data_IF_056680169641
#
_entry.id   IF_056680169641
#
_cell.length_a   1.000
_cell.length_b   1.000
_cell.length_c   1.000
_cell.angle_alpha   90.00
_cell.angle_beta   90.00
_cell.angle_gamma   90.00
#
_symmetry.space_group_name_H-M   'P 1'
#
loop_
_entity.id
_entity.type
_entity.pdbx_description
1 polymer ?
#
# COMPACT_ATOMS: atom_id res chain seq x y z
N UNK A 1 -11.25 -10.61 -11.20
CA UNK A 1 -11.52 -9.13 -10.61
C UNK A 1 -12.54 -9.52 -9.44
N UNK A 2 -13.34 -10.82 -8.96
CA UNK A 2 -13.88 -10.93 -7.28
C UNK A 2 -12.88 -10.97 -6.36
N UNK A 3 -11.82 -11.30 -6.62
CA UNK A 3 -10.50 -11.38 -5.43
C UNK A 3 -9.86 -10.18 -4.94
N UNK A 4 -9.71 -9.14 -5.75
CA UNK A 4 -9.62 -7.83 -5.44
C UNK A 4 -10.23 -6.83 -4.75
N UNK A 5 -11.51 -7.50 -4.86
CA UNK A 5 -12.50 -6.55 -4.02
C UNK A 5 -12.51 -7.12 -2.65
N UNK A 6 -12.22 -8.37 -2.27
CA UNK A 6 -11.94 -8.76 -0.72
C UNK A 6 -10.31 -8.07 -0.16
N UNK A 7 -9.69 -7.64 -0.81
CA UNK A 7 -7.88 -7.17 -0.66
C UNK A 7 -8.23 -5.44 0.20
N UNK A 8 -9.36 -5.32 -0.47
CA UNK A 8 -9.68 -3.90 -0.05
C UNK A 8 -10.82 -3.34 1.20
N UNK A 9 -11.67 -4.45 0.80
CA UNK A 9 -12.77 -4.42 1.89
C UNK A 9 -11.83 -4.76 3.17
N UNK A 10 -10.96 -5.06 3.69
CA UNK A 10 -9.98 -5.47 4.89
C UNK A 10 -9.60 -4.57 5.05
N UNK A 11 -8.88 -3.35 4.34
CA UNK A 11 -8.15 -1.80 4.91
C UNK A 11 -9.78 -1.09 5.52
N UNK A 12 -11.04 -1.19 4.52
CA UNK A 12 -11.97 -1.10 5.43
C UNK A 12 -12.58 -0.89 6.60
N UNK A 13 -12.42 -2.64 7.11
CA UNK A 13 -12.64 -3.10 8.45
C UNK A 13 -11.84 -2.65 9.63
N UNK A 14 -10.26 -1.95 8.94
CA UNK A 14 -9.72 -1.42 9.83
C UNK A 14 -10.23 0.33 10.16
N UNK A 15 -10.84 0.80 9.25
CA UNK A 15 -10.94 1.98 9.78
C UNK A 15 -12.15 2.08 10.34
N UNK A 16 -13.59 1.18 10.02
CA UNK A 16 -14.45 1.03 10.81
C UNK A 16 -14.38 0.72 12.00
N UNK A 17 -13.61 -0.36 12.35
CA UNK A 17 -12.90 -0.81 13.82
C UNK A 17 -12.72 0.41 14.39
N UNK A 18 -12.23 1.13 13.92
CA UNK A 18 -10.98 2.40 14.72
C UNK A 18 -12.09 3.32 15.02
N UNK A 19 -12.91 3.63 14.50
CA UNK A 19 -13.82 4.72 14.75
C UNK A 19 -15.37 3.94 15.97
N UNK A 20 -15.48 2.54 16.00
CA UNK A 20 -16.61 1.75 16.97
C UNK A 20 -15.84 1.54 18.36
N UNK A 21 -14.36 0.96 18.21
CA UNK A 21 -13.80 1.12 19.67
C UNK A 21 -14.10 1.73 20.87
N UNK A 22 -15.04 3.38 20.67
CA UNK A 22 -14.63 4.35 21.59
C UNK A 22 -15.55 4.34 22.48
N UNK A 23 -16.57 2.87 22.05
CA UNK A 23 -17.97 2.95 23.05
C UNK A 23 -18.32 1.72 23.59
N UNK A 24 -17.63 0.64 23.88
CA UNK A 24 -17.62 -0.62 24.69
C UNK A 24 -16.73 -0.74 25.83
N UNK A 25 -16.97 -0.02 26.59
CA UNK A 25 -15.94 -0.28 28.43
C UNK A 25 -17.32 -0.12 29.50
N UNK A 26 -18.07 -1.31 29.87
CA UNK A 26 -18.73 -1.51 31.35
C UNK A 26 -19.27 -2.90 30.86
N UNK A 27 -18.92 -4.09 31.04
CA UNK A 27 -19.59 -4.83 32.21
C UNK A 27 -18.88 -6.34 32.43
N UNK A 28 -17.74 -6.31 33.76
CA UNK A 28 -17.69 -7.17 34.10
C UNK A 28 -18.50 -8.32 34.91
N UNK A 29 -18.70 -9.47 34.51
CA UNK A 29 -19.40 -10.26 35.28
C UNK A 29 -18.75 -11.89 35.05
N UNK A 30 -17.88 -12.64 35.86
CA UNK A 30 -17.20 -13.42 36.34
C UNK A 30 -18.27 -14.78 36.40
N UNK A 31 -18.17 -15.96 35.66
CA UNK A 31 -18.32 -17.16 35.86
C UNK A 31 -17.23 -18.49 35.64
N UNK A 32 -17.23 -19.08 36.32
CA UNK A 32 -16.31 -20.09 36.26
C UNK A 32 -16.60 -21.21 35.07
N UNK A 33 -15.28 -21.75 34.58
CA UNK A 33 -14.62 -23.30 34.43
C UNK A 33 -15.66 -23.62 33.56
N UNK A 34 -15.59 -23.72 32.51
CA UNK A 34 -15.13 -25.22 31.50
C UNK A 34 -14.60 -24.57 30.49
N UNK A 35 -13.22 -25.02 30.35
CA UNK A 35 -12.30 -24.05 29.11
C UNK A 35 -13.01 -25.30 27.95
N UNK A 36 -14.28 -25.32 26.98
CA UNK A 36 -14.53 -25.95 25.63
C UNK A 36 -13.25 -25.13 24.96
N UNK A 37 -12.01 -25.63 24.34
CA UNK A 37 -11.31 -25.31 23.31
C UNK A 37 -11.90 -24.98 22.59
N UNK A 38 -12.44 -23.41 22.26
CA UNK A 38 -12.87 -22.96 21.05
C UNK A 38 -12.69 -23.13 19.61
N UNK A 39 -13.51 -24.16 19.03
CA UNK A 39 -13.01 -24.50 17.55
C UNK A 39 -12.22 -22.92 16.57
N UNK A 40 -11.44 -23.16 16.52
CA UNK A 40 -10.68 -21.56 15.54
C UNK A 40 -11.60 -21.64 14.36
N UNK A 41 -11.58 -19.80 14.06
CA UNK A 41 -12.15 -20.00 13.02
C UNK A 41 -11.56 -19.79 11.98
N UNK A 42 -12.14 -20.30 10.53
CA UNK A 42 -11.51 -20.23 9.18
C UNK A 42 -10.26 -19.28 9.13
N UNK A 43 -10.34 -18.25 9.36
CA UNK A 43 -9.17 -17.03 9.50
C UNK A 43 -8.43 -17.52 10.24
N UNK A 44 -8.23 -17.86 11.32
CA UNK A 44 -7.58 -18.37 12.35
C UNK A 44 -7.11 -19.73 11.86
N UNK A 45 -7.85 -21.04 11.53
CA UNK A 45 -7.03 -21.97 10.60
C UNK A 45 -5.92 -21.55 9.61
N UNK A 46 -6.40 -20.59 9.11
CA UNK A 46 -5.88 -20.16 7.82
C UNK A 46 -4.09 -19.25 8.35
N UNK A 47 -4.54 -18.45 9.59
CA UNK A 47 -2.80 -18.04 10.60
C UNK A 47 -1.92 -19.43 10.48
N UNK A 48 -3.02 -20.37 11.28
CA UNK A 48 -1.86 -21.36 11.98
C UNK A 48 -1.27 -22.39 10.25
N UNK A 49 -2.04 -22.25 9.69
CA UNK A 49 -1.42 -22.74 7.97
C UNK A 49 0.04 -22.48 6.96
N UNK A 50 -0.21 -20.89 7.34
CA UNK A 50 0.69 -20.16 7.09
C UNK A 50 1.69 -20.15 8.17
N UNK A 51 1.15 -19.94 9.33
CA UNK A 51 2.75 -19.94 9.96
C UNK A 51 3.87 -21.25 10.02
N UNK A 52 2.93 -22.32 9.27
CA UNK A 52 3.52 -23.56 9.79
C UNK A 52 3.69 -24.42 7.75
N UNK A 53 3.55 -23.51 7.05
CA UNK A 53 3.99 -23.57 5.40
C UNK A 53 5.09 -24.51 4.78
N UNK A 54 6.17 -23.10 5.54
CA UNK A 54 7.21 -23.24 4.86
C UNK A 54 7.96 -25.13 6.20
N UNK A 55 7.40 -25.62 6.62
CA UNK A 55 7.75 -26.59 7.56
C UNK A 55 8.55 -27.66 6.57
N UNK A 56 8.02 -28.28 6.62
CA UNK A 56 8.42 -29.44 5.63
C UNK A 56 8.95 -29.09 3.69
N UNK A 57 9.79 -28.03 3.99
CA UNK A 57 10.37 -26.96 2.35
C UNK A 57 11.74 -27.10 2.91
N UNK A 58 12.56 -27.95 1.94
CA UNK A 58 13.77 -28.06 2.15
C UNK A 58 14.75 -27.08 1.54
N UNK A 59 14.85 -25.69 2.04
CA UNK A 59 15.97 -24.75 1.59
C UNK A 59 17.05 -24.96 0.85
N UNK A 60 17.71 -26.35 1.69
CA UNK A 60 19.12 -26.39 1.59
C UNK A 60 18.78 -27.14 -0.51
N UNK A 61 18.00 -27.59 -0.62
CA UNK A 61 17.60 -28.29 -2.00
C UNK A 61 17.36 -27.24 -3.37
N UNK A 62 18.84 -26.97 -4.04
CA UNK A 62 19.38 -25.75 -5.16
C UNK A 62 18.43 -26.34 -5.87
N UNK A 63 17.72 -27.74 -6.40
CA UNK A 63 17.21 -28.25 -7.50
C UNK A 63 15.92 -27.69 -7.89
N UNK A 64 15.23 -26.89 -6.67
CA UNK A 64 14.08 -26.12 -6.98
C UNK A 64 14.27 -24.87 -8.24
N UNK A 65 15.54 -24.80 -7.94
CA UNK A 65 16.59 -23.24 -8.51
C UNK A 65 16.59 -23.57 -10.30
N UNK A 66 15.84 -25.03 -10.98
CA UNK A 66 15.58 -25.47 -12.04
C UNK A 66 13.97 -25.95 -12.61
N UNK A 67 13.52 -25.36 -11.16
CA UNK A 67 12.23 -25.43 -11.71
C UNK A 67 11.08 -24.25 -11.33
N UNK A 68 11.93 -23.16 -11.49
CA UNK A 68 11.48 -21.78 -10.71
C UNK A 68 9.84 -21.74 -11.23
N UNK A 69 9.73 -22.76 -12.05
CA UNK A 69 7.67 -21.95 -12.33
C UNK A 69 7.21 -22.68 -11.16
N UNK A 70 7.42 -23.67 -11.11
CA UNK A 70 6.73 -25.08 -9.83
C UNK A 70 6.78 -24.12 -8.27
N UNK A 71 8.31 -23.64 -8.22
CA UNK A 71 8.75 -22.74 -7.04
C UNK A 71 8.02 -21.61 -6.95
N UNK A 72 7.71 -20.71 -7.83
CA UNK A 72 7.10 -19.96 -7.60
C UNK A 72 5.48 -19.97 -7.69
N UNK A 73 4.94 -21.07 -7.87
CA UNK A 73 3.61 -21.25 -7.71
C UNK A 73 2.95 -21.62 -6.21
N UNK A 74 4.24 -22.71 -5.66
CA UNK A 74 4.33 -22.20 -4.27
C UNK A 74 4.30 -21.78 -3.35
N UNK A 75 5.09 -20.40 -3.80
CA UNK A 75 5.64 -19.29 -2.96
C UNK A 75 4.22 -18.29 -3.35
N UNK A 76 2.80 -18.31 -4.35
CA UNK A 76 2.38 -17.75 -4.69
C UNK A 76 0.76 -18.12 -4.01
N UNK A 77 0.75 -19.65 -3.52
CA UNK A 77 -0.01 -19.96 -2.61
C UNK A 77 -0.25 -19.44 -1.50
N UNK A 78 1.85 -19.33 -0.91
CA UNK A 78 1.75 -18.92 0.51
C UNK A 78 1.39 -17.17 0.35
N UNK A 79 1.88 -16.98 -0.86
CA UNK A 79 1.55 -15.42 -0.70
C UNK A 79 -0.06 -15.24 -0.36
N UNK A 80 -0.78 -15.80 -0.90
CA UNK A 80 -2.33 -15.66 -0.49
C UNK A 80 -2.83 -16.38 0.07
N UNK A 81 -2.40 -16.81 1.03
CA UNK A 81 -2.62 -17.14 2.27
C UNK A 81 -2.53 -16.46 3.83
N UNK A 82 -0.75 -15.41 3.02
CA UNK A 82 -0.46 -14.30 3.95
C UNK A 82 -0.83 -13.13 3.73
N UNK A 83 -1.37 -12.72 2.92
CA UNK A 83 -2.42 -11.64 2.53
C UNK A 83 -3.72 -11.78 3.42
N UNK A 84 -4.67 -12.85 3.33
CA UNK A 84 -5.67 -13.28 3.68
C UNK A 84 -5.39 -13.34 5.56
N UNK A 85 -4.26 -14.10 5.78
CA UNK A 85 -3.87 -13.87 6.87
C UNK A 85 -3.89 -12.05 7.52
N UNK A 86 -3.01 -11.30 6.97
CA UNK A 86 -2.84 -9.94 7.12
C UNK A 86 -4.25 -9.26 7.03
N UNK A 87 -5.17 -9.42 6.26
CA UNK A 87 -6.52 -9.03 5.69
C UNK A 87 -7.54 -9.20 7.17
N UNK A 88 -7.80 -10.48 7.26
CA UNK A 88 -8.67 -10.94 7.84
C UNK A 88 -8.69 -11.12 9.69
N UNK A 89 -7.10 -11.09 10.05
CA UNK A 89 -6.42 -10.95 11.81
C UNK A 89 -5.87 -10.37 12.17
N UNK A 90 -5.73 -9.59 10.90
CA UNK A 90 -4.36 -8.58 10.86
C UNK A 90 -2.75 -9.11 11.74
N UNK A 91 -2.45 -10.01 11.26
CA UNK A 91 -1.54 -11.04 10.92
C UNK A 91 -0.21 -11.01 10.19
N UNK A 92 0.99 -10.89 10.42
CA UNK A 92 1.94 -10.68 9.95
C UNK A 92 2.96 -11.86 9.77
N UNK A 93 2.94 -12.82 8.75
CA UNK A 93 3.36 -14.08 8.99
C UNK A 93 5.05 -14.16 7.75
N UNK A 94 5.29 -12.83 7.68
CA UNK A 94 6.24 -13.02 6.26
C UNK A 94 7.96 -12.70 6.96
N UNK A 95 8.50 -12.54 7.87
CA UNK A 95 9.68 -12.51 8.42
C UNK A 95 10.22 -13.98 8.75
N UNK A 96 9.49 -15.25 8.98
CA UNK A 96 9.77 -16.03 9.22
C UNK A 96 11.09 -16.71 7.49
N UNK A 97 10.65 -16.27 6.52
CA UNK A 97 10.73 -16.54 5.29
C UNK A 97 12.37 -16.63 5.19
N UNK A 98 12.53 -15.13 5.68
CA UNK A 98 14.25 -14.81 5.26
C UNK A 98 15.10 -15.74 6.23
N UNK A 99 14.36 -16.15 7.31
CA UNK A 99 16.02 -17.02 8.24
C UNK A 99 15.65 -18.18 7.46
N UNK A 100 14.79 -19.02 7.13
CA UNK A 100 14.81 -20.14 6.06
C UNK A 100 15.45 -20.36 5.10
N UNK A 101 15.43 -19.42 4.04
CA UNK A 101 15.85 -19.25 2.96
C UNK A 101 17.24 -18.87 3.10
N UNK A 102 17.83 -18.46 4.04
CA UNK A 102 19.10 -17.72 4.16
C UNK A 102 20.15 -19.17 4.59
N UNK A 103 20.00 -19.86 4.93
CA UNK A 103 20.57 -21.14 5.13
C UNK A 103 21.14 -21.52 3.90
N UNK A 104 21.08 -21.28 2.31
CA UNK A 104 21.38 -21.34 1.23
C UNK A 104 21.39 -20.13 0.29
N UNK A 105 22.49 -19.41 -0.18
CA UNK A 105 22.48 -18.02 -0.81
C UNK A 105 21.74 -17.66 -1.73
N UNK A 106 21.94 -19.06 -2.28
CA UNK A 106 21.21 -19.10 -3.98
C UNK A 106 19.53 -18.98 -3.95
N UNK A 107 19.49 -19.99 -2.97
CA UNK A 107 18.20 -20.04 -2.42
C UNK A 107 17.27 -18.70 -1.58
N UNK A 108 17.73 -17.85 -1.70
CA UNK A 108 17.62 -16.97 -0.18
C UNK A 108 17.63 -15.86 -1.44
N UNK A 109 18.27 -15.22 -2.28
CA UNK A 109 18.43 -14.76 -3.40
C UNK A 109 17.40 -14.50 -4.05
N UNK A 110 16.79 -16.21 -4.43
CA UNK A 110 15.45 -16.66 -5.49
C UNK A 110 14.09 -16.30 -4.72
N UNK A 111 14.30 -16.53 -3.12
CA UNK A 111 13.43 -16.30 -2.44
C UNK A 111 12.70 -14.54 -2.50
N UNK A 112 13.90 -13.59 -2.02
CA UNK A 112 13.94 -12.22 -2.36
C UNK A 112 13.85 -12.11 -3.58
N UNK A 113 13.63 -12.48 -4.49
CA UNK A 113 13.13 -11.92 -5.61
C UNK A 113 11.70 -12.03 -5.81
N UNK A 114 11.65 -13.43 -5.85
CA UNK A 114 9.89 -13.67 -5.37
C UNK A 114 8.91 -12.78 -4.34
N UNK A 115 9.82 -12.27 -3.81
CA UNK A 115 8.98 -11.73 -2.39
C UNK A 115 8.70 -10.05 -3.39
N UNK A 116 10.12 -9.86 -3.38
CA UNK A 116 10.11 -8.33 -4.68
C UNK A 116 8.78 -8.15 -5.84
N UNK A 117 9.01 -9.68 -6.37
CA UNK A 117 7.90 -9.77 -7.41
C UNK A 117 6.72 -9.72 -6.99
N UNK A 118 6.31 -9.93 -6.15
CA UNK A 118 4.76 -10.09 -5.28
C UNK A 118 4.42 -8.68 -4.65
N UNK A 119 5.53 -8.21 -3.41
CA UNK A 119 5.09 -7.64 -2.72
C UNK A 119 5.39 -6.32 -3.14
N UNK A 120 6.04 -5.79 -4.13
CA UNK A 120 6.75 -4.39 -4.28
C UNK A 120 6.21 -3.98 -5.83
N UNK A 121 6.67 -5.01 -6.63
CA UNK A 121 6.23 -4.25 -8.18
C UNK A 121 4.28 -3.98 -8.36
N UNK A 122 4.43 -2.93 -8.97
CA UNK A 122 3.27 -2.05 -9.12
C UNK A 122 2.12 -3.24 -10.02
N UNK A 123 2.67 -3.77 -10.80
CA UNK A 123 1.52 -4.91 -11.77
C UNK A 123 0.81 -5.64 -10.80
N UNK A 124 1.49 -6.52 -9.63
CA UNK A 124 1.46 -7.27 -9.32
C UNK A 124 0.08 -7.61 -7.98
N UNK A 125 -0.90 -8.41 -7.89
CA UNK A 125 -2.09 -8.30 -7.55
C UNK A 125 -1.43 -8.60 -6.16
N UNK A 126 -0.75 -8.81 -5.78
CA UNK A 126 -0.31 -9.76 -4.52
C UNK A 126 0.21 -8.15 -3.55
N UNK A 127 0.47 -7.25 -4.38
CA UNK A 127 1.24 -5.48 -3.33
C UNK A 127 0.70 -5.50 -2.68
N UNK A 128 1.68 -5.42 -1.05
CA UNK A 128 1.49 -4.78 -0.05
C UNK A 128 2.80 -4.92 0.42
N UNK A 129 3.14 -3.51 0.83
CA UNK A 129 4.52 -3.04 1.14
C UNK A 129 4.30 -3.51 2.94
N UNK A 130 3.03 -3.58 3.66
CA UNK A 130 3.46 -3.95 5.15
C UNK A 130 3.64 -5.38 5.39
N UNK A 131 3.76 -5.99 4.27
CA UNK A 131 3.79 -7.50 4.34
C UNK A 131 5.65 -7.59 3.66
N UNK A 132 6.00 -6.75 3.12
CA UNK A 132 7.03 -6.89 2.33
C UNK A 132 8.48 -6.27 3.62
N UNK A 133 8.06 -5.44 4.69
CA UNK A 133 8.33 -4.32 5.37
C UNK A 133 9.50 -5.54 6.19
N UNK A 134 8.87 -6.35 6.78
CA UNK A 134 9.39 -7.34 7.64
C UNK A 134 10.20 -8.48 7.38
N UNK A 135 10.27 -8.64 5.75
CA UNK A 135 11.13 -9.50 5.16
C UNK A 135 12.54 -8.29 4.99
N UNK A 136 12.21 -7.60 4.08
CA UNK A 136 13.37 -6.85 3.94
C UNK A 136 14.57 -6.18 5.50
N UNK A 137 13.43 -5.70 6.50
CA UNK A 137 13.60 -5.60 8.11
C UNK A 137 14.98 -7.26 8.23
N UNK A 138 14.71 -7.89 7.81
CA UNK A 138 15.48 -8.99 8.43
C UNK A 138 16.72 -9.42 7.52
N UNK A 139 15.84 -9.21 6.21
CA UNK A 139 17.17 -9.38 4.89
C UNK A 139 18.27 -9.10 5.30
N UNK A 140 18.34 -7.87 5.69
CA UNK A 140 19.51 -6.15 5.35
C UNK A 140 20.48 -6.91 6.94
N UNK A 141 19.85 -7.33 7.45
CA UNK A 141 20.59 -7.99 9.22
C UNK A 141 21.62 -9.54 8.60
N UNK A 142 20.91 -10.17 7.37
CA UNK A 142 21.91 -11.13 7.28
C UNK A 142 22.99 -11.13 6.85
N UNK A 143 23.97 -11.62 7.93
CA UNK A 143 25.78 -11.74 7.07
C UNK A 143 25.53 -12.15 5.88
N UNK A 144 27.19 -12.30 5.63
CA UNK A 144 27.38 -12.65 3.95
C UNK A 144 26.26 -12.68 2.94
N UNK A 145 25.81 -11.79 2.78
CA UNK A 145 25.30 -11.29 1.57
C UNK A 145 25.75 -10.87 0.70
N UNK A 146 25.65 -10.65 -0.41
CA UNK A 146 26.57 -9.69 -1.23
C UNK A 146 26.06 -8.01 -1.03
N UNK A 147 27.20 -7.36 -1.07
CA UNK A 147 27.25 -5.67 -1.15
C UNK A 147 25.76 -5.20 -2.01
N UNK A 148 25.95 -5.16 -2.91
CA UNK A 148 25.02 -4.77 -3.87
C UNK A 148 23.71 -4.83 -3.88
N UNK A 149 22.80 -6.47 -3.11
CA UNK A 149 21.83 -6.85 -2.77
C UNK A 149 21.58 -5.99 -1.81
N UNK A 150 22.28 -6.04 -0.40
CA UNK A 150 21.97 -5.37 0.85
C UNK A 150 21.71 -3.95 0.45
N UNK A 151 22.34 -2.97 0.09
CA UNK A 151 21.98 -1.63 -0.85
C UNK A 151 20.61 -1.69 -0.89
N UNK A 152 20.53 -2.36 -2.40
CA UNK A 152 19.25 -2.19 -2.50
C UNK A 152 18.09 -2.36 -2.23
N UNK A 153 17.98 -3.83 -0.76
CA UNK A 153 16.87 -3.93 -0.36
C UNK A 153 17.03 -2.99 0.88
N UNK A 154 18.39 -2.11 1.17
CA UNK A 154 18.50 -0.86 2.33
C UNK A 154 16.98 0.23 1.39
N UNK A 155 17.39 0.58 0.05
CA UNK A 155 16.74 1.50 -0.37
C UNK A 155 15.49 1.18 -0.55
N UNK A 156 15.35 -0.27 -0.36
CA UNK A 156 13.37 -0.66 -0.92
C UNK A 156 12.65 -0.63 0.64
N UNK A 157 13.72 -1.10 1.60
CA UNK A 157 12.98 -0.74 3.01
C UNK A 157 13.28 0.66 3.14
N UNK A 158 13.99 1.61 3.28
CA UNK A 158 13.61 2.94 3.32
C UNK A 158 12.14 3.17 2.59
N UNK A 159 11.91 3.18 1.29
CA UNK A 159 11.20 3.61 0.29
C UNK A 159 9.85 3.04 0.63
N UNK A 160 10.18 1.33 1.27
CA UNK A 160 9.06 0.94 1.83
C UNK A 160 8.39 1.93 3.24
N UNK A 161 8.99 2.31 3.95
CA UNK A 161 8.64 3.06 4.95
C UNK A 161 8.14 4.65 4.44
N UNK A 162 8.04 5.03 3.62
CA UNK A 162 7.94 6.00 2.92
C UNK A 162 6.64 6.46 3.14
N UNK A 163 5.61 7.35 4.12
CA UNK A 163 4.24 7.35 3.59
C UNK A 163 2.89 5.84 3.92
N UNK A 164 3.55 5.25 5.02
CA UNK A 164 3.03 4.46 5.42
C UNK A 164 1.57 4.44 5.86
N UNK A 165 0.45 3.31 5.50
CA UNK A 165 -0.79 3.40 5.80
C UNK A 165 -0.97 4.45 7.49
N UNK A 166 -1.80 4.75 7.63
CA UNK A 166 -1.83 5.13 9.18
C UNK A 166 -0.57 6.24 9.31
N UNK A 167 0.28 6.57 9.07
CA UNK A 167 1.40 7.58 9.09
C UNK A 167 1.07 9.05 8.79
N UNK A 168 1.48 10.15 9.71
CA UNK A 168 1.16 11.33 8.72
C UNK A 168 2.06 11.52 7.51
N UNK A 169 1.11 11.94 6.03
CA UNK A 169 2.21 11.97 4.90
C UNK A 169 2.98 13.09 4.83
N UNK A 170 4.45 12.90 4.28
CA UNK A 170 5.46 13.57 4.51
C UNK A 170 4.78 15.23 3.74
N UNK A 171 5.12 15.97 4.26
CA UNK A 171 4.44 17.48 3.94
C UNK A 171 5.32 18.02 3.03
N UNK A 172 5.21 18.62 1.72
CA UNK A 172 5.78 19.11 0.57
C UNK A 172 5.51 20.63 0.32
N UNK A 173 5.76 21.37 -0.11
CA UNK A 173 5.45 22.79 -0.67
C UNK A 173 5.41 22.34 -2.34
N UNK A 174 4.20 22.99 -2.70
CA UNK A 174 3.62 22.63 -4.01
C UNK A 174 3.68 24.00 -5.00
N UNK A 175 3.55 24.23 -6.10
CA UNK A 175 2.96 25.43 -6.82
C UNK A 175 1.72 24.93 -7.56
N UNK A 176 1.17 26.06 -7.67
CA UNK A 176 -0.21 25.54 -9.15
C UNK A 176 -0.20 26.22 -10.05
N UNK A 177 -0.68 25.54 -11.21
CA UNK A 177 -0.86 25.85 -12.53
C UNK A 177 -1.08 27.91 -12.43
N UNK A 178 -1.34 28.40 -11.13
CA UNK A 178 -1.55 30.23 -11.58
C UNK A 178 -0.26 30.48 -10.49
N UNK A 179 0.36 29.91 -10.23
CA UNK A 179 1.30 30.39 -9.87
C UNK A 179 1.58 30.81 -8.14
N UNK A 180 0.69 30.16 -7.31
CA UNK A 180 0.41 30.33 -6.17
C UNK A 180 1.36 29.41 -5.54
N UNK A 181 2.26 29.07 -4.27
CA UNK A 181 2.77 28.32 -3.39
C UNK A 181 2.04 27.93 -2.18
N UNK A 182 1.48 26.44 -1.68
CA UNK A 182 1.37 26.27 -0.83
C UNK A 182 1.61 24.70 -0.17
N UNK A 183 1.27 24.67 1.06
CA UNK A 183 2.07 23.09 1.69
C UNK A 183 0.89 22.15 1.73
N UNK A 184 0.94 20.99 1.58
CA UNK A 184 0.09 19.78 1.59
C UNK A 184 -0.47 19.47 3.23
N UNK A 185 0.14 20.02 3.72
CA UNK A 185 -1.01 20.08 5.23
C UNK A 185 -1.45 21.53 5.24
N UNK A 186 -1.42 22.09 4.57
CA UNK A 186 -2.38 23.32 4.86
C UNK A 186 -3.72 24.01 4.24
N UNK A 187 -4.02 22.34 3.33
CA UNK A 187 -5.13 21.83 2.81
C UNK A 187 -6.05 21.11 4.04
N UNK A 188 -7.16 22.00 3.96
CA UNK A 188 -8.07 22.03 5.18
C UNK A 188 -9.03 21.04 4.89
N UNK A 189 -9.55 20.34 4.16
CA UNK A 189 -10.68 19.42 3.92
C UNK A 189 -10.60 18.20 4.65
N UNK A 190 -12.14 17.54 4.84
CA UNK A 190 -12.06 16.47 5.92
C UNK A 190 -10.53 15.16 4.70
N UNK A 191 -10.93 15.19 3.45
CA UNK A 191 -9.82 14.37 2.82
C UNK A 191 -9.24 15.17 1.76
N UNK A 192 -8.09 14.55 1.51
CA UNK A 192 -6.90 14.59 -0.01
C UNK A 192 -6.88 14.05 -0.71
N UNK A 193 -7.44 13.73 -2.04
CA UNK A 193 -7.21 12.83 -3.13
C UNK A 193 -5.48 13.54 -3.82
N UNK A 194 -4.78 12.94 -3.13
CA UNK A 194 -3.61 13.01 -3.75
C UNK A 194 -3.08 12.31 -5.15
N UNK A 195 -3.20 12.78 -6.02
CA UNK A 195 -2.80 12.02 -7.65
C UNK A 195 -1.82 12.93 -8.14
N UNK A 196 -0.44 11.99 -8.26
CA UNK A 196 0.46 11.74 -9.24
C UNK A 196 0.24 11.38 -10.55
N UNK A 197 0.47 12.47 -11.14
CA UNK A 197 0.43 12.17 -12.74
C UNK A 197 1.15 12.65 -13.75
N UNK A 198 1.64 12.27 -14.90
CA UNK A 198 2.23 12.42 -15.75
C UNK A 198 1.01 12.98 -17.15
N UNK A 199 1.75 14.79 -17.71
CA UNK A 199 0.97 14.63 -19.02
C UNK A 199 0.67 13.70 -20.57
N UNK A 200 -0.15 13.45 -20.92
CA UNK A 200 0.20 12.35 -22.10
C UNK A 200 0.50 11.24 -21.97
N UNK A 201 -0.07 10.54 -20.22
CA UNK A 201 0.06 9.22 -19.64
C UNK A 201 -1.48 8.58 -20.25
N UNK A 202 -1.87 7.62 -20.97
CA UNK A 202 -3.24 7.03 -21.18
C UNK A 202 -3.89 6.88 -19.80
N UNK A 203 -3.03 6.22 -18.95
CA UNK A 203 -3.91 5.32 -17.77
C UNK A 203 -4.22 6.85 -16.55
N UNK A 204 -3.31 7.88 -16.82
CA UNK A 204 -3.98 9.10 -15.83
C UNK A 204 -4.87 9.53 -16.75
N UNK A 205 -4.87 9.92 -17.98
CA UNK A 205 -6.05 10.33 -18.73
C UNK A 205 -7.55 9.34 -18.39
N UNK A 206 -7.08 7.91 -18.00
CA UNK A 206 -8.29 7.24 -17.88
C UNK A 206 -8.26 7.21 -15.88
N UNK A 207 -7.62 7.35 -15.35
CA UNK A 207 -7.58 7.58 -14.30
C UNK A 207 -8.45 8.94 -14.02
N UNK A 208 -8.03 10.39 -14.39
CA UNK A 208 -8.67 11.58 -14.38
C UNK A 208 -9.79 11.38 -14.71
N UNK A 209 -10.23 10.98 -15.82
CA UNK A 209 -11.97 11.14 -16.10
C UNK A 209 -12.57 10.22 -15.24
N UNK A 210 -12.30 9.02 -14.34
CA UNK A 210 -12.77 8.08 -13.52
C UNK A 210 -13.06 9.27 -12.15
N UNK A 211 -12.37 9.95 -12.04
CA UNK A 211 -12.32 11.03 -10.49
C UNK A 211 -13.38 12.22 -11.14
N UNK A 212 -13.33 12.59 -12.50
CA UNK A 212 -13.82 13.74 -12.81
C UNK A 212 -15.51 13.12 -12.83
N UNK A 213 -15.72 12.03 -13.43
CA UNK A 213 -17.21 11.20 -13.77
C UNK A 213 -17.82 11.12 -12.68
N UNK A 214 -17.40 11.07 -11.06
CA UNK A 214 -17.68 10.55 -10.12
C UNK A 214 -18.58 11.23 -9.50
N UNK A 215 -20.14 10.89 -9.17
CA UNK A 215 -20.79 11.65 -8.65
C UNK A 215 -20.69 12.03 -6.96
N UNK A 216 -19.70 10.98 -6.36
CA UNK A 216 -19.22 11.29 -5.09
C UNK A 216 -18.21 12.54 -5.08
N UNK A 217 -17.03 12.13 -5.87
CA UNK A 217 -16.49 13.26 -5.59
C UNK A 217 -17.09 14.47 -5.93
N UNK A 218 -17.30 14.65 -7.05
CA UNK A 218 -18.35 15.57 -7.05
C UNK A 218 -18.99 16.75 -5.81
N UNK A 219 -20.04 15.46 -5.06
CA UNK A 219 -20.68 16.03 -4.32
C UNK A 219 -19.76 16.38 -2.78
N UNK A 220 -18.53 15.47 -2.79
CA UNK A 220 -17.92 15.58 -1.55
C UNK A 220 -17.00 16.99 -1.98
N UNK A 221 -16.62 17.36 -3.31
CA UNK A 221 -16.22 18.40 -3.63
C UNK A 221 -16.86 19.71 -3.56
N UNK A 222 -18.25 19.57 -3.56
CA UNK A 222 -19.19 20.75 -3.20
C UNK A 222 -19.63 21.60 -2.19
N UNK A 223 -19.41 20.12 -1.34
CA UNK A 223 -19.77 19.93 0.45
C UNK A 223 -18.46 20.67 0.79
N UNK A 224 -17.11 20.98 0.29
CA UNK A 224 -15.88 21.34 0.47
C UNK A 224 -15.12 20.10 1.89
N UNK A 225 -15.82 18.99 1.39
CA UNK A 225 -15.24 17.73 2.59
C UNK A 225 -13.44 16.94 1.50
N UNK A 226 -13.82 17.24 0.45
CA UNK A 226 -12.47 16.76 -0.50
C UNK A 226 -11.94 17.79 -1.12
N UNK A 227 -10.60 17.54 -1.28
CA UNK A 227 -9.94 18.45 -2.38
C UNK A 227 -9.39 17.52 -3.19
N UNK A 228 -8.98 17.42 -4.34
CA UNK A 228 -8.47 16.83 -5.24
C UNK A 228 -6.90 17.33 -5.67
N UNK A 229 -5.81 16.68 -5.25
CA UNK A 229 -4.36 17.49 -5.36
C UNK A 229 -3.84 16.96 -6.56
N UNK A 230 -4.24 17.60 -7.82
CA UNK A 230 -3.41 16.62 -9.27
C UNK A 230 -2.09 17.20 -9.21
N UNK A 231 -0.61 16.44 -9.16
CA UNK A 231 0.37 17.01 -8.95
C UNK A 231 1.44 16.14 -9.91
N UNK A 232 1.89 17.22 -10.49
CA UNK A 232 2.51 16.95 -11.49
C UNK A 232 4.38 16.53 -10.76
N UNK A 233 5.18 15.19 -11.20
CA UNK A 233 6.13 15.05 -10.24
C UNK A 233 7.50 15.62 -10.90
N UNK A 234 7.53 15.63 -12.40
CA UNK A 234 8.48 15.99 -13.14
C UNK A 234 8.95 17.20 -13.15
N UNK A 235 9.58 17.49 -14.08
CA UNK A 235 10.42 19.06 -14.31
C UNK A 235 9.94 19.28 -15.62
N UNK A 236 9.95 18.29 -16.55
CA UNK A 236 9.41 19.59 -18.15
C UNK A 236 8.32 19.90 -18.10
N UNK A 237 8.67 21.29 -17.58
CA UNK A 237 7.83 22.59 -17.43
C UNK A 237 7.47 22.91 -18.98
N UNK A 238 7.82 22.33 -20.06
CA UNK A 238 7.28 22.49 -21.57
C UNK A 238 6.09 21.38 -21.79
N UNK A 239 6.32 19.94 -21.10
CA UNK A 239 4.80 18.92 -21.30
C UNK A 239 4.22 19.31 -20.26
N UNK A 240 4.41 20.01 -18.87
CA UNK A 240 3.37 20.34 -17.79
C UNK A 240 2.74 21.44 -18.82
N UNK A 241 2.87 22.34 -19.31
CA UNK A 241 2.39 23.95 -19.58
C UNK A 241 1.42 23.33 -21.04
N UNK A 242 1.75 23.00 -21.53
CA UNK A 242 0.71 21.95 -22.53
C UNK A 242 -0.38 21.71 -22.07
N UNK A 243 -0.75 20.66 -20.97
CA UNK A 243 -1.32 20.28 -20.47
C UNK A 243 -2.17 20.97 -19.36
N UNK A 244 -1.99 22.38 -19.16
CA UNK A 244 -3.00 22.92 -18.36
C UNK A 244 -4.25 23.19 -18.83
N UNK A 245 -5.00 23.19 -17.93
CA UNK A 245 -6.54 23.40 -18.08
C UNK A 245 -7.18 22.28 -19.17
N UNK A 246 -6.33 21.05 -18.96
CA UNK A 246 -7.05 19.76 -18.96
C UNK A 246 -7.87 19.21 -17.68
N UNK A 247 -8.04 19.95 -16.73
CA UNK A 247 -8.78 19.49 -15.39
C UNK A 247 -9.36 20.90 -15.03
N UNK A 248 -10.40 20.01 -14.02
CA UNK A 248 -11.43 20.73 -13.40
C UNK A 248 -10.68 22.05 -12.96
N UNK A 249 -11.75 22.95 -12.95
CA UNK A 249 -11.09 24.62 -11.97
C UNK A 249 -11.31 24.36 -10.55
N UNK A 250 -11.98 23.81 -9.88
CA UNK A 250 -12.15 23.13 -8.67
C UNK A 250 -11.07 22.70 -8.14
N UNK A 251 -10.22 21.40 -8.89
CA UNK A 251 -8.63 20.97 -8.59
C UNK A 251 -7.64 21.56 -8.37
N UNK A 252 -7.26 21.37 -7.40
CA UNK A 252 -5.58 22.19 -6.90
C UNK A 252 -5.49 21.13 -7.77
N UNK A 253 -4.60 21.65 -9.39
CA UNK A 253 -3.05 21.81 -10.34
C UNK A 253 -1.97 22.08 -10.16
N UNK A 254 -1.14 21.27 -9.44
CA UNK A 254 0.21 21.55 -9.15
C UNK A 254 1.37 20.61 -9.44
N UNK A 255 2.61 21.20 -9.45
CA UNK A 255 3.76 20.49 -9.46
C UNK A 255 4.84 20.92 -8.05
N UNK A 256 5.08 20.09 -7.77
CA UNK A 256 6.75 20.01 -6.62
C UNK A 256 7.44 21.74 -6.60
N UNK A 257 7.30 22.41 -5.38
CA UNK A 257 7.76 23.71 -5.96
C UNK A 257 9.62 23.31 -6.08
N UNK A 258 10.28 22.58 -5.22
CA UNK A 258 11.47 22.34 -5.27
C UNK A 258 11.22 21.21 -5.71
N UNK A 259 12.70 20.60 -6.72
CA UNK A 259 12.89 19.10 -6.87
C UNK A 259 13.38 18.11 -5.61
N UNK A 260 13.47 18.39 -5.08
CA UNK A 260 13.82 18.27 -3.17
C UNK A 260 12.79 17.41 -2.92
N UNK A 261 11.55 18.20 -3.34
CA UNK A 261 9.87 17.72 -2.39
C UNK A 261 9.85 16.19 -2.90
N UNK A 262 10.32 15.82 -4.16
CA UNK A 262 9.90 14.60 -5.22
C UNK A 262 10.53 13.34 -4.04
N UNK A 263 11.08 13.47 -3.65
CA UNK A 263 12.02 12.53 -2.86
C UNK A 263 11.49 11.32 -1.45
N UNK A 264 10.56 12.59 -1.32
CA UNK A 264 9.64 12.26 -0.34
C UNK A 264 8.50 11.36 -0.12
N UNK A 265 8.15 11.17 -1.58
CA UNK A 265 6.84 9.97 -2.43
C UNK A 265 8.02 9.07 -2.93
N UNK A 266 7.74 7.48 -2.77
CA UNK A 266 7.96 6.63 -3.61
C UNK A 266 7.31 6.35 -4.48
N UNK A 267 7.35 7.10 -5.63
CA UNK A 267 6.09 6.83 -7.00
C UNK A 267 7.02 5.47 -8.00
N UNK A 268 6.62 4.26 -7.90
CA UNK A 268 7.11 3.10 -8.54
C UNK A 268 6.50 3.10 -9.61
N UNK A 269 5.35 3.75 -9.92
CA UNK A 269 4.48 3.84 -11.49
C UNK A 269 3.56 5.30 -11.14
N UNK A 270 3.15 5.26 -12.26
CA UNK A 270 2.72 7.00 -12.65
C UNK A 270 1.24 5.95 -13.52
N UNK A 271 -0.05 6.76 -13.01
CA UNK A 271 -0.62 7.10 -11.83
C UNK A 271 -0.65 6.64 -10.45
N UNK A 272 -0.12 7.20 -9.59
CA UNK A 272 -0.01 6.96 -8.13
C UNK A 272 -1.04 8.03 -7.27
N UNK A 273 -1.52 6.81 -6.56
CA UNK A 273 -2.70 8.19 -5.75
C UNK A 273 -2.75 7.74 -4.25
N UNK A 274 -3.19 8.40 -3.64
CA UNK A 274 -3.15 8.20 -1.80
C UNK A 274 -4.23 9.35 -1.59
N UNK A 275 -4.96 8.51 -0.61
CA UNK A 275 -5.97 9.10 0.16
C UNK A 275 -5.56 9.52 1.28
N UNK A 276 -5.99 11.08 1.90
CA UNK A 276 -5.13 11.38 3.37
C UNK A 276 -6.58 11.73 3.98
N UNK A 277 -6.10 11.61 5.23
CA UNK A 277 -7.83 12.13 5.93
C UNK A 277 -7.36 13.95 6.33
N UNK A 278 -8.12 14.08 7.60
CA UNK A 278 -7.78 15.81 7.80
C UNK A 278 -6.41 15.91 8.35
N UNK A 279 -5.98 14.59 9.38
CA UNK A 279 -4.40 15.08 9.50
C UNK A 279 -3.47 14.43 9.35
N UNK A 280 -3.84 14.33 7.61
CA UNK A 280 -3.02 13.93 6.57
C UNK A 280 -2.02 12.48 7.05
N UNK A 281 -3.13 11.65 8.10
CA UNK A 281 -2.25 10.58 8.04
C UNK A 281 -3.32 9.96 6.07
N UNK A 282 -2.22 8.96 6.04
CA UNK A 282 -2.26 7.91 5.24
C UNK A 282 -3.47 6.90 4.94
N UNK A 283 -4.67 6.96 3.92
CA UNK A 283 -5.41 6.15 4.44
C UNK A 283 -5.44 5.28 3.28
N UNK A 284 -4.69 5.45 2.02
CA UNK A 284 -4.62 4.50 0.74
C UNK A 284 -3.15 5.13 0.56
N UNK A 285 -2.29 4.28 0.51
CA UNK A 285 -0.83 4.47 -0.16
C UNK A 285 -1.17 3.54 -1.52
N UNK A 286 -0.70 4.29 -2.67
CA UNK A 286 -0.44 3.52 -4.22
C UNK A 286 -1.77 3.28 -4.31
N UNK A 287 -3.14 3.18 -4.33
CA UNK A 287 -4.37 2.48 -5.00
C UNK A 287 -4.41 2.59 -5.84
N UNK A 288 -5.36 1.76 -6.09
CA UNK A 288 -6.46 2.21 -7.59
C UNK A 288 -7.72 2.70 -7.26
N UNK A 289 -8.04 3.51 -8.01
CA UNK A 289 -9.21 4.56 -7.97
C UNK A 289 -10.46 4.07 -7.13
N UNK A 290 -10.76 2.76 -7.96
CA UNK A 290 -12.38 2.43 -8.31
C UNK A 290 -12.17 2.08 -6.42
N UNK A 291 -11.15 1.63 -5.88
CA UNK A 291 -11.32 1.08 -4.38
C UNK A 291 -11.20 2.90 -3.53
N UNK A 292 -11.00 3.30 -4.37
CA UNK A 292 -10.68 4.76 -3.18
C UNK A 292 -12.14 5.19 -3.14
N UNK A 293 -12.84 4.92 -4.45
CA UNK A 293 -14.02 5.89 -4.68
C UNK A 293 -14.94 5.37 -3.80
N UNK A 294 -14.96 3.77 -3.72
CA UNK A 294 -15.43 3.18 -2.56
C UNK A 294 -15.18 3.35 -1.56
N UNK A 295 -14.35 3.67 -1.10
CA UNK A 295 -13.95 3.70 0.45
C UNK A 295 -15.06 5.17 0.98
N UNK A 296 -14.80 6.27 -0.14
CA UNK A 296 -15.33 7.46 -0.08
C UNK A 296 -16.76 7.47 -0.18
N UNK A 297 -17.60 6.15 -1.14
CA UNK A 297 -18.64 6.13 -1.17
C UNK A 297 -19.25 5.25 0.47
N UNK A 298 -18.84 4.87 0.87
CA UNK A 298 -18.88 4.29 2.03
C UNK A 298 -18.32 5.20 3.68
N UNK A 299 -17.63 6.26 3.13
CA UNK A 299 -17.41 7.24 4.61
C UNK A 299 -18.51 8.27 4.35
N UNK A 300 -18.95 8.01 3.51
CA UNK A 300 -19.95 9.58 3.16
C UNK A 300 -21.68 9.37 3.91
N UNK A 301 -21.85 8.04 4.39
CA UNK A 301 -22.90 8.18 4.91
C UNK A 301 -22.98 7.75 6.13
#
# INVERSE_FOLDING_TARGET
MAKRKNLYLCGMKRVLLYATMAVMATSCSVKSSHQEVAELTPAQKNVEAMANYWNKFNFTDTTWLKHDEELEKVFAIWVDGVLAAYYDCDTVLTSDIVDRASVSKPMFKQFMHMADECFRNPMSPWRCEELYIPILEKAVKIEGIDYADKIRWEDRLEKAKMNRFNTIASDFEYRTDKGKTNFLHNIGTQWVLLYFFNPGCNDCERVSNIIKDSPVVQALIDCNTLTVLALYPDEDLVEWNKHLGEFPDEWIVARFAHESERDKYDLPAIPNLYLLDNDKRVVVKDGNIEDILYLLENMWQ
#
